data_IF_328917596554
#
_entry.id   IF_328917596554
#
_cell.length_a   1.000
_cell.length_b   1.000
_cell.length_c   1.000
_cell.angle_alpha   90.00
_cell.angle_beta   90.00
_cell.angle_gamma   90.00
#
_symmetry.space_group_name_H-M   'P 1'
#
loop_
_entity.id
_entity.type
_entity.pdbx_description
1 polymer ?
#
# COMPACT_ATOMS: atom_id res chain seq x y z
N UNK A 1 29.13 44.52 57.19
CA UNK A 1 28.25 43.50 55.92
C UNK A 1 29.53 44.05 54.44
N UNK A 2 30.11 45.31 54.43
CA UNK A 2 31.03 45.25 52.88
C UNK A 2 31.98 44.32 53.40
N UNK A 3 32.58 43.84 54.86
CA UNK A 3 33.74 43.24 54.62
C UNK A 3 33.80 41.69 54.34
N UNK A 4 32.08 41.18 54.47
CA UNK A 4 31.64 39.17 54.09
C UNK A 4 31.77 39.86 52.57
N UNK A 5 31.55 40.81 51.57
CA UNK A 5 30.93 40.65 50.06
C UNK A 5 32.16 40.95 49.52
N UNK A 6 33.41 41.75 50.69
CA UNK A 6 34.92 42.17 49.62
C UNK A 6 35.54 40.19 50.34
N UNK A 7 35.16 39.72 51.15
CA UNK A 7 35.80 38.02 51.01
C UNK A 7 35.22 37.20 50.11
N UNK A 8 34.25 37.53 49.84
CA UNK A 8 33.15 36.38 48.77
C UNK A 8 34.00 37.01 47.37
N UNK A 9 33.52 38.18 47.05
CA UNK A 9 35.19 38.56 45.69
C UNK A 9 36.28 37.69 45.37
N UNK A 10 37.30 37.96 46.66
CA UNK A 10 38.12 37.31 46.75
C UNK A 10 38.07 36.08 46.53
N UNK A 11 37.14 34.99 47.33
CA UNK A 11 37.39 33.50 47.35
C UNK A 11 36.73 33.63 45.55
N UNK A 12 36.19 34.00 44.48
CA UNK A 12 35.61 33.85 43.37
C UNK A 12 36.25 34.19 42.79
N UNK A 13 37.47 35.36 43.25
CA UNK A 13 38.44 35.77 42.16
C UNK A 13 39.91 34.49 42.46
N UNK A 14 40.23 34.01 43.36
CA UNK A 14 41.06 33.37 43.65
C UNK A 14 40.40 31.73 42.92
N UNK A 15 39.13 31.60 43.32
CA UNK A 15 38.71 30.01 42.42
C UNK A 15 39.18 30.22 40.93
N UNK A 16 38.62 31.42 40.61
CA UNK A 16 38.88 31.50 38.92
C UNK A 16 40.25 31.28 38.52
N UNK A 17 41.29 31.91 39.23
CA UNK A 17 42.79 31.98 38.72
C UNK A 17 43.24 30.29 39.11
N UNK A 18 43.03 29.52 39.80
CA UNK A 18 43.15 28.21 40.29
C UNK A 18 42.57 27.40 39.11
N UNK A 19 41.44 27.78 38.63
CA UNK A 19 40.51 27.25 37.17
C UNK A 19 41.45 27.46 35.82
N UNK A 20 41.93 28.54 35.90
CA UNK A 20 42.58 28.99 34.58
C UNK A 20 44.08 28.95 34.69
N UNK A 21 44.68 28.49 35.61
CA UNK A 21 46.31 28.16 36.13
C UNK A 21 46.35 26.93 36.51
N UNK A 22 45.57 25.86 36.34
CA UNK A 22 45.59 24.79 36.35
C UNK A 22 46.02 24.25 35.05
N UNK A 23 47.14 24.17 34.81
CA UNK A 23 47.80 23.80 33.54
C UNK A 23 46.63 22.82 32.53
N UNK A 24 46.27 22.92 31.59
CA UNK A 24 45.93 21.94 30.61
C UNK A 24 47.18 21.39 30.43
N UNK A 25 47.25 19.91 30.69
CA UNK A 25 48.33 19.01 30.02
C UNK A 25 47.58 19.17 28.73
N UNK A 26 48.39 20.04 27.90
CA UNK A 26 48.75 19.87 26.35
C UNK A 26 49.02 18.44 25.78
N UNK A 27 47.62 17.56 26.18
CA UNK A 27 47.82 16.12 24.78
C UNK A 27 47.80 16.61 23.81
N UNK A 28 49.53 16.89 23.68
CA UNK A 28 50.31 17.03 22.08
C UNK A 28 49.08 15.80 21.74
N UNK A 29 48.57 16.17 20.68
CA UNK A 29 48.03 15.03 19.64
C UNK A 29 49.08 15.44 18.75
N UNK A 30 50.11 14.39 19.10
CA UNK A 30 51.06 13.40 18.51
C UNK A 30 49.78 12.56 17.66
N UNK A 31 49.90 13.32 16.06
CA UNK A 31 49.64 12.29 14.99
C UNK A 31 50.68 10.83 15.35
N UNK A 32 50.04 10.00 16.23
CA UNK A 32 49.93 8.68 15.78
C UNK A 32 49.42 8.96 14.74
N UNK A 33 49.90 8.93 13.80
CA UNK A 33 50.14 7.94 12.73
C UNK A 33 50.52 6.57 13.55
N UNK A 34 49.00 6.24 13.91
CA UNK A 34 48.44 4.84 14.24
C UNK A 34 49.06 4.66 12.85
N UNK A 35 50.00 4.17 12.74
CA UNK A 35 50.29 2.78 11.76
C UNK A 35 48.72 2.20 11.68
N UNK A 36 48.14 2.26 10.64
CA UNK A 36 47.38 1.53 10.11
C UNK A 36 48.02 0.27 9.25
N UNK A 37 48.30 -0.60 10.86
CA UNK A 37 47.78 -2.24 10.71
C UNK A 37 46.39 -2.28 9.67
N UNK A 38 46.55 -1.98 8.48
CA UNK A 38 45.13 -2.29 8.04
C UNK A 38 44.75 -3.70 9.01
N UNK A 39 43.92 -3.08 9.48
CA UNK A 39 43.13 -4.14 10.32
C UNK A 39 42.24 -4.60 9.29
N UNK A 40 42.70 -5.82 8.03
CA UNK A 40 42.58 -6.58 7.41
C UNK A 40 40.91 -6.13 7.97
N UNK A 41 39.96 -5.62 6.82
CA UNK A 41 38.78 -5.27 7.54
C UNK A 41 38.42 -6.70 7.71
N UNK A 42 38.36 -7.48 9.05
CA UNK A 42 37.29 -9.12 9.11
C UNK A 42 36.71 -9.32 7.90
N UNK A 43 37.12 -9.81 6.89
CA UNK A 43 35.77 -9.96 5.81
C UNK A 43 34.74 -10.31 6.81
N UNK A 44 33.85 -10.52 6.63
CA UNK A 44 32.67 -11.29 7.21
C UNK A 44 32.36 -12.42 6.53
N UNK A 45 32.78 -13.82 7.17
CA UNK A 45 33.12 -15.12 6.62
C UNK A 45 31.61 -15.95 5.96
N UNK A 46 30.83 -14.76 6.23
CA UNK A 46 29.58 -15.32 6.32
C UNK A 46 28.67 -14.12 4.80
N UNK A 47 29.13 -12.71 4.29
CA UNK A 47 28.81 -11.77 3.41
C UNK A 47 28.89 -12.55 2.28
N UNK A 48 29.55 -13.65 1.61
CA UNK A 48 29.45 -13.91 0.62
C UNK A 48 28.55 -15.80 0.50
N UNK A 49 27.99 -15.67 1.58
CA UNK A 49 27.35 -17.33 1.85
C UNK A 49 25.77 -16.79 1.34
N UNK A 50 25.42 -16.04 0.69
CA UNK A 50 24.08 -15.68 -0.09
C UNK A 50 23.49 -16.96 -0.49
N UNK A 51 23.97 -17.35 -1.37
CA UNK A 51 23.83 -18.84 -2.31
C UNK A 51 23.55 -20.24 -1.37
N UNK A 52 24.50 -20.60 -0.31
CA UNK A 52 23.94 -21.09 0.29
C UNK A 52 22.86 -21.31 1.58
N UNK A 53 22.98 -20.22 1.86
CA UNK A 53 21.20 -19.81 2.10
C UNK A 53 19.79 -20.12 1.41
N UNK A 54 20.31 -19.74 0.39
CA UNK A 54 19.14 -19.90 -0.93
C UNK A 54 19.18 -21.60 -1.32
N UNK A 55 20.08 -22.56 -1.30
CA UNK A 55 20.22 -23.70 -1.70
C UNK A 55 19.74 -24.24 -0.27
N UNK A 56 19.90 -23.68 0.80
CA UNK A 56 18.66 -24.67 2.44
C UNK A 56 17.42 -24.35 2.16
N UNK A 57 17.28 -22.73 1.64
CA UNK A 57 15.79 -22.85 1.32
C UNK A 57 15.32 -23.79 0.04
N UNK A 58 15.85 -23.84 -0.89
CA UNK A 58 15.22 -24.57 -1.72
C UNK A 58 15.12 -26.01 -1.58
N UNK A 59 16.55 -26.88 -0.45
CA UNK A 59 16.41 -28.21 -0.56
C UNK A 59 15.27 -28.19 0.82
N UNK A 60 14.51 -27.46 1.33
CA UNK A 60 13.72 -27.65 2.25
C UNK A 60 12.57 -28.28 2.19
N UNK A 61 12.24 -28.68 3.14
CA UNK A 61 10.98 -30.49 2.89
C UNK A 61 9.72 -29.46 3.00
N UNK A 62 8.47 -29.71 2.18
CA UNK A 62 7.57 -28.99 2.16
C UNK A 62 6.66 -29.42 3.11
N UNK A 63 5.77 -29.34 4.37
CA UNK A 63 5.15 -30.00 4.80
C UNK A 63 3.59 -30.13 4.43
N UNK A 64 2.85 -31.01 5.00
CA UNK A 64 1.33 -31.49 4.30
C UNK A 64 1.23 -31.68 2.95
N UNK A 65 2.40 -31.85 2.19
CA UNK A 65 2.32 -32.82 1.09
C UNK A 65 2.57 -34.30 1.09
N UNK A 66 3.63 -34.64 1.71
CA UNK A 66 4.24 -35.57 1.93
C UNK A 66 2.86 -36.51 2.48
N UNK A 67 2.25 -36.48 3.29
CA UNK A 67 1.10 -37.17 3.47
C UNK A 67 -0.22 -37.86 2.67
N UNK A 68 -0.16 -37.31 1.39
CA UNK A 68 -0.99 -37.48 0.46
C UNK A 68 -0.10 -37.89 -0.81
N UNK A 69 1.24 -38.09 -1.04
CA UNK A 69 1.38 -38.58 -1.79
C UNK A 69 2.01 -40.04 -1.80
N UNK A 70 1.75 -41.03 -0.48
CA UNK A 70 2.05 -42.21 -0.34
C UNK A 70 3.72 -42.47 -0.47
N UNK A 71 4.00 -43.47 0.31
CA UNK A 71 5.26 -43.99 1.27
C UNK A 71 6.34 -43.96 -0.10
N UNK A 72 6.17 -43.34 -0.94
CA UNK A 72 6.86 -43.92 -2.08
C UNK A 72 7.28 -42.45 -3.02
N UNK A 73 6.48 -41.48 -2.17
CA UNK A 73 6.70 -40.41 -3.13
C UNK A 73 7.94 -39.31 -2.87
N UNK A 74 9.02 -38.77 -3.65
CA UNK A 74 9.83 -37.91 -3.15
C UNK A 74 9.42 -36.71 -2.21
N UNK A 75 9.90 -36.12 -1.38
CA UNK A 75 9.22 -35.26 -0.55
C UNK A 75 9.16 -33.68 -1.18
N UNK A 76 8.24 -33.20 -2.21
CA UNK A 76 8.80 -31.91 -2.48
C UNK A 76 9.13 -30.97 -1.52
N UNK A 77 9.57 -30.33 -2.17
CA UNK A 77 10.78 -28.99 -1.94
C UNK A 77 10.29 -27.69 -2.22
N UNK A 78 10.49 -26.68 -1.73
CA UNK A 78 10.17 -25.44 -1.96
C UNK A 78 11.03 -25.34 -2.91
N UNK A 79 11.95 -25.49 -3.48
CA UNK A 79 12.44 -25.00 -4.93
C UNK A 79 11.55 -25.97 -5.82
N UNK A 80 11.09 -26.86 -5.56
CA UNK A 80 10.54 -27.93 -6.32
C UNK A 80 9.05 -26.53 -6.70
N UNK A 81 8.65 -26.47 -5.94
CA UNK A 81 6.84 -25.63 -5.69
C UNK A 81 7.35 -24.32 -6.05
N UNK A 82 8.95 -23.38 -6.17
CA UNK A 82 9.30 -22.18 -6.74
C UNK A 82 9.27 -22.38 -8.05
N UNK A 83 9.29 -24.08 -8.46
CA UNK A 83 9.70 -23.84 -10.15
C UNK A 83 8.55 -24.34 -10.96
N UNK A 84 7.18 -24.48 -9.85
CA UNK A 84 5.88 -25.13 -10.63
C UNK A 84 4.96 -23.43 -10.77
N UNK A 85 4.67 -22.79 -11.60
CA UNK A 85 3.88 -21.87 -11.99
C UNK A 85 2.42 -22.08 -11.92
N UNK A 86 2.01 -23.39 -12.03
CA UNK A 86 0.87 -23.74 -11.36
C UNK A 86 0.92 -23.53 -9.56
N UNK A 87 1.62 -23.80 -8.73
CA UNK A 87 1.01 -23.21 -7.72
C UNK A 87 1.54 -21.91 -7.48
N UNK A 88 2.38 -21.44 -8.35
CA UNK A 88 2.65 -19.79 -8.06
C UNK A 88 1.28 -18.90 -7.96
N UNK A 89 0.75 -19.10 -9.24
CA UNK A 89 -0.47 -18.46 -9.61
C UNK A 89 -1.57 -19.15 -9.17
N UNK A 90 -1.68 -20.59 -8.50
CA UNK A 90 -2.88 -21.17 -7.78
C UNK A 90 -2.94 -21.15 -6.42
N UNK A 91 -1.59 -21.13 -5.69
CA UNK A 91 -1.67 -21.49 -4.26
C UNK A 91 -0.99 -20.14 -3.72
N UNK A 92 0.30 -19.01 -4.47
CA UNK A 92 0.64 -18.03 -3.81
C UNK A 92 -0.34 -16.68 -4.33
N UNK A 93 -1.08 -16.77 -5.43
CA UNK A 93 -1.64 -15.98 -5.63
C UNK A 93 -1.11 -15.01 -6.65
N UNK A 94 0.34 -14.96 -6.69
CA UNK A 94 0.93 -14.10 -7.66
C UNK A 94 0.79 -14.43 -9.32
N UNK A 95 0.16 -13.66 -9.53
CA UNK A 95 -0.62 -13.44 -11.36
C UNK A 95 -0.18 -12.61 -11.73
N UNK A 96 0.84 -11.95 -13.14
CA UNK A 96 0.95 -11.21 -13.91
C UNK A 96 2.56 -10.61 -13.82
N UNK A 97 3.16 -10.99 -12.87
CA UNK A 97 4.27 -10.01 -11.86
C UNK A 97 5.76 -11.16 -12.76
N UNK A 98 7.11 -10.69 -12.97
CA UNK A 98 7.63 -11.42 -13.46
C UNK A 98 8.85 -12.11 -12.95
N UNK A 99 9.07 -13.43 -12.61
CA UNK A 99 9.98 -13.76 -11.53
C UNK A 99 11.40 -13.33 -11.95
N UNK A 100 11.80 -12.60 -10.75
CA UNK A 100 13.08 -12.40 -10.77
C UNK A 100 14.35 -13.13 -10.12
N UNK A 101 13.74 -14.20 -9.39
CA UNK A 101 14.53 -15.52 -9.42
C UNK A 101 14.26 -15.51 -7.74
N UNK A 102 15.55 -16.22 -7.12
CA UNK A 102 16.11 -15.84 -6.01
C UNK A 102 17.24 -14.84 -5.18
N UNK A 103 16.85 -14.67 -4.26
CA UNK A 103 17.53 -13.48 -3.74
C UNK A 103 18.20 -13.43 -2.39
N UNK A 104 19.38 -13.32 -2.03
CA UNK A 104 19.64 -13.32 -0.47
C UNK A 104 20.43 -11.70 0.13
N UNK A 105 19.82 -11.59 1.00
CA UNK A 105 20.18 -9.79 1.48
C UNK A 105 20.96 -10.52 2.91
N UNK A 106 21.94 -10.56 3.10
CA UNK A 106 22.74 -10.55 4.62
C UNK A 106 21.70 -9.95 5.28
N UNK A 107 21.14 -10.62 6.34
CA UNK A 107 20.59 -9.27 7.43
C UNK A 107 21.45 -8.98 8.62
N UNK A 108 22.19 -8.45 8.27
CA UNK A 108 23.34 -7.19 9.34
C UNK A 108 23.12 -6.81 9.99
N UNK A 109 21.24 -6.27 11.24
CA UNK A 109 20.93 -5.16 11.71
C UNK A 109 20.62 -6.05 12.97
N UNK A 110 20.49 -7.27 13.39
CA UNK A 110 19.80 -7.72 14.70
C UNK A 110 20.88 -8.46 15.70
N UNK A 111 21.05 -7.93 16.67
CA UNK A 111 21.81 -8.49 18.12
C UNK A 111 22.07 -9.22 18.43
N UNK A 112 22.01 -10.36 17.14
CA UNK A 112 22.51 -11.99 17.39
C UNK A 112 23.21 -12.11 16.46
N UNK A 113 23.97 -11.26 15.68
CA UNK A 113 25.35 -12.18 15.03
C UNK A 113 24.98 -12.70 13.81
N UNK A 114 26.10 -12.96 13.06
CA UNK A 114 26.46 -12.53 11.58
C UNK A 114 25.87 -13.75 10.43
N UNK A 115 25.48 -15.17 10.89
CA UNK A 115 25.25 -15.83 9.91
C UNK A 115 23.58 -15.71 9.72
N UNK A 116 23.09 -15.30 9.60
CA UNK A 116 21.23 -14.40 9.39
C UNK A 116 21.23 -14.00 7.98
N UNK A 117 20.13 -14.44 6.79
CA UNK A 117 20.52 -14.11 5.29
C UNK A 117 18.85 -13.85 5.61
N UNK A 118 17.93 -12.81 4.86
CA UNK A 118 16.84 -12.92 4.23
C UNK A 118 16.86 -13.55 2.93
N UNK A 119 16.46 -14.97 2.85
CA UNK A 119 16.29 -15.43 1.77
C UNK A 119 15.12 -15.07 1.47
N UNK A 120 14.56 -14.41 -0.39
CA UNK A 120 13.52 -14.02 -1.41
C UNK A 120 12.92 -14.93 -2.37
N UNK A 121 12.03 -15.45 -2.53
CA UNK A 121 12.01 -15.58 -4.12
C UNK A 121 11.11 -14.77 -4.57
N UNK A 122 11.59 -13.73 -5.54
CA UNK A 122 11.10 -12.55 -5.79
C UNK A 122 10.38 -12.56 -7.04
N UNK A 123 9.24 -11.83 -7.52
CA UNK A 123 8.41 -11.42 -8.35
C UNK A 123 8.54 -10.14 -8.85
N UNK A 124 8.59 -9.17 -9.67
CA UNK A 124 8.77 -7.68 -10.31
C UNK A 124 7.52 -7.38 -10.63
N UNK A 125 6.86 -6.86 -9.54
CA UNK A 125 5.52 -5.62 -10.42
C UNK A 125 6.01 -4.36 -10.66
N UNK A 126 6.37 -4.04 -11.73
CA UNK A 126 6.82 -2.44 -11.87
C UNK A 126 8.44 -2.34 -11.21
N UNK A 127 8.26 -1.35 -10.21
CA UNK A 127 9.88 -0.97 -9.61
C UNK A 127 9.78 -1.99 -8.09
N UNK A 128 9.19 -2.20 -7.91
CA UNK A 128 8.64 -3.03 -6.20
C UNK A 128 9.48 -5.27 -6.29
N UNK A 129 9.80 -5.46 -5.70
CA UNK A 129 9.87 -6.72 -5.26
C UNK A 129 9.26 -7.58 -4.45
N UNK A 130 8.32 -8.64 -4.73
CA UNK A 130 7.25 -9.22 -3.78
C UNK A 130 7.33 -10.73 -3.76
N UNK A 131 6.94 -10.74 -2.71
CA UNK A 131 7.40 -12.52 -2.86
C UNK A 131 7.16 -13.29 -1.57
N UNK A 132 7.01 -15.09 -1.74
CA UNK A 132 7.79 -15.38 -0.41
C UNK A 132 9.12 -15.49 0.03
N UNK A 133 9.46 -15.14 1.18
CA UNK A 133 10.79 -14.79 2.10
C UNK A 133 11.20 -15.58 3.80
N UNK A 134 11.62 -16.03 3.44
CA UNK A 134 12.70 -17.06 4.58
C UNK A 134 13.50 -16.26 5.52
N UNK A 135 13.51 -16.27 6.82
CA UNK A 135 14.95 -16.37 7.57
C UNK A 135 15.53 -17.71 7.35
N UNK A 136 16.44 -17.33 7.72
CA UNK A 136 17.70 -18.32 7.47
C UNK A 136 18.76 -18.15 8.34
N UNK A 137 19.26 -19.17 8.83
CA UNK A 137 20.16 -19.37 9.96
C UNK A 137 21.24 -20.25 9.58
N UNK A 138 21.84 -19.93 8.71
CA UNK A 138 23.17 -21.12 8.34
C UNK A 138 23.85 -21.49 9.41
N UNK A 139 24.31 -20.75 10.74
CA UNK A 139 25.10 -21.98 11.46
C UNK A 139 24.22 -23.04 12.21
N UNK A 140 23.11 -22.67 11.88
CA UNK A 140 21.75 -23.73 12.78
C UNK A 140 21.30 -24.40 11.83
N UNK A 141 21.95 -24.45 10.38
CA UNK A 141 20.92 -24.88 9.65
C UNK A 141 19.23 -24.60 9.21
N UNK A 142 18.75 -23.70 10.10
CA UNK A 142 17.44 -23.21 10.40
C UNK A 142 17.11 -22.02 9.12
N UNK A 143 15.41 -22.81 8.39
CA UNK A 143 14.61 -22.03 8.11
C UNK A 143 13.55 -21.27 8.50
N UNK A 144 13.35 -20.31 8.72
CA UNK A 144 11.86 -20.23 9.22
C UNK A 144 10.89 -19.35 8.02
N UNK A 145 9.81 -19.11 8.06
CA UNK A 145 8.87 -18.42 6.97
C UNK A 145 8.96 -17.31 7.62
N UNK A 146 9.61 -16.15 6.75
CA UNK A 146 9.15 -14.48 7.50
C UNK A 146 7.85 -14.39 7.18
N UNK A 147 7.22 -14.97 6.35
CA UNK A 147 6.26 -14.00 5.65
C UNK A 147 4.87 -15.45 5.41
N UNK A 148 3.20 -14.96 5.28
CA UNK A 148 2.98 -15.56 4.60
C UNK A 148 2.45 -16.51 3.24
N UNK A 149 3.21 -15.70 2.73
CA UNK A 149 3.42 -16.38 1.61
C UNK A 149 4.29 -17.24 1.26
N UNK A 150 5.90 -17.27 2.56
CA UNK A 150 6.75 -18.19 2.41
C UNK A 150 6.10 -19.46 3.87
N UNK A 151 5.15 -19.46 4.17
CA UNK A 151 4.55 -20.36 5.58
C UNK A 151 3.53 -20.87 4.25
N UNK A 152 2.99 -20.38 3.39
CA UNK A 152 1.94 -21.17 2.10
C UNK A 152 3.15 -22.08 1.78
N UNK A 153 4.21 -21.43 0.88
CA UNK A 153 5.29 -22.63 0.18
C UNK A 153 6.17 -23.30 0.95
N UNK A 154 6.12 -23.40 2.44
CA UNK A 154 7.09 -24.14 3.26
C UNK A 154 5.44 -25.41 4.08
N UNK A 155 4.38 -25.03 4.14
CA UNK A 155 3.55 -25.44 4.25
C UNK A 155 1.91 -25.67 3.69
N UNK A 156 1.20 -26.07 2.55
CA UNK A 156 0.36 -24.88 1.56
C UNK A 156 -0.85 -25.46 2.71
N UNK A 157 -0.98 -26.16 3.18
CA UNK A 157 -2.25 -26.99 3.71
C UNK A 157 -2.56 -25.57 5.35
N UNK A 158 -1.61 -25.60 6.04
CA UNK A 158 -1.84 -24.99 7.05
C UNK A 158 -1.36 -23.03 6.69
N UNK A 159 -0.64 -23.07 5.56
CA UNK A 159 -0.39 -21.32 5.18
C UNK A 159 -1.84 -20.69 4.51
N UNK A 160 -2.63 -21.46 3.49
CA UNK A 160 -3.43 -20.71 3.39
C UNK A 160 -4.47 -20.90 4.78
N UNK A 161 -4.91 -21.54 5.48
CA UNK A 161 -5.53 -21.02 6.77
C UNK A 161 -5.12 -19.35 7.68
N UNK A 162 -3.63 -19.18 7.49
CA UNK A 162 -3.30 -17.69 7.79
C UNK A 162 -4.30 -16.58 7.32
N UNK A 163 -4.75 -15.85 8.96
CA UNK A 163 -5.65 -14.74 8.24
C UNK A 163 -4.88 -13.68 8.10
N UNK A 164 -3.82 -13.77 7.42
CA UNK A 164 -2.90 -12.75 6.57
C UNK A 164 -3.01 -12.98 5.24
N UNK A 165 -3.12 -14.39 5.09
CA UNK A 165 -3.33 -14.86 3.42
C UNK A 165 -4.75 -14.23 2.79
N UNK A 166 -4.15 -14.11 1.50
CA UNK A 166 -5.03 -13.56 0.81
C UNK A 166 -6.11 -12.27 1.06
N UNK A 167 -5.14 -11.00 1.92
CA UNK A 167 -5.72 -9.73 2.14
C UNK A 167 -5.21 -8.82 1.51
N UNK A 168 -4.91 -8.91 0.27
CA UNK A 168 -4.15 -7.50 -0.50
C UNK A 168 -5.38 -6.63 -1.07
N UNK A 169 -6.54 -7.23 -0.99
CA UNK A 169 -8.10 -6.74 -1.21
C UNK A 169 -8.18 -5.55 0.34
N UNK A 170 -8.26 -6.64 1.39
CA UNK A 170 -8.73 -5.61 2.66
C UNK A 170 -7.37 -4.86 3.11
N UNK A 171 -6.80 -5.14 2.85
CA UNK A 171 -5.35 -3.86 3.19
C UNK A 171 -5.72 -2.63 2.52
N UNK A 172 -5.50 -2.93 1.19
CA UNK A 172 -5.99 -1.58 0.00
C UNK A 172 -7.50 -0.95 0.89
N UNK A 173 -8.26 -1.32 0.79
CA UNK A 173 -9.53 -1.16 1.42
C UNK A 173 -9.59 -0.23 2.73
N UNK A 174 -8.78 -1.01 3.85
CA UNK A 174 -8.42 -0.41 5.19
C UNK A 174 -7.46 0.55 4.91
N UNK A 175 -6.74 0.37 4.61
CA UNK A 175 -5.62 2.07 4.13
C UNK A 175 -6.04 2.90 3.50
N UNK A 176 -7.00 2.83 2.54
CA UNK A 176 -7.76 4.02 1.62
C UNK A 176 -8.68 4.48 2.70
N UNK A 177 -9.55 3.84 3.45
CA UNK A 177 -10.52 4.26 4.13
C UNK A 177 -10.07 4.80 5.42
N UNK A 178 -8.68 5.19 5.36
CA UNK A 178 -7.99 5.88 6.26
C UNK A 178 -8.31 7.26 6.26
N UNK A 179 -8.57 7.76 7.70
CA UNK A 179 -9.45 9.24 7.56
C UNK A 179 -8.46 10.22 8.31
N UNK A 180 -7.89 11.24 7.42
CA UNK A 180 -7.46 12.56 8.19
C UNK A 180 -8.25 13.03 9.27
N UNK A 181 -7.90 14.64 9.67
CA UNK A 181 -8.83 15.35 10.64
C UNK A 181 -9.90 16.14 10.20
N UNK A 182 -9.82 16.29 8.96
CA UNK A 182 -10.69 16.88 8.31
C UNK A 182 -12.05 15.92 7.77
N UNK A 183 -12.19 14.75 7.75
CA UNK A 183 -12.48 13.51 7.67
C UNK A 183 -12.57 12.97 6.30
N UNK A 184 -11.32 13.56 5.17
CA UNK A 184 -10.92 12.61 4.08
C UNK A 184 -10.23 11.90 3.96
N UNK A 185 -10.80 10.61 2.98
CA UNK A 185 -9.33 9.89 3.18
C UNK A 185 -7.96 9.35 2.64
N UNK A 186 -7.96 8.42 2.85
CA UNK A 186 -6.40 8.16 1.80
C UNK A 186 -6.73 8.23 0.47
N UNK A 187 -7.98 7.80 0.12
CA UNK A 187 -8.52 7.86 -1.16
C UNK A 187 -8.30 8.63 -2.23
N UNK A 188 -9.34 9.58 -1.40
CA UNK A 188 -9.52 10.82 -1.53
C UNK A 188 -8.33 11.79 -2.37
N UNK A 189 -7.11 11.70 -0.85
CA UNK A 189 -6.20 12.25 -1.11
C UNK A 189 -5.08 12.00 -1.85
N UNK A 190 -5.41 10.91 -2.48
CA UNK A 190 -4.38 10.40 -3.54
C UNK A 190 -5.33 10.86 -4.76
N UNK A 191 -6.20 10.78 -4.88
CA UNK A 191 -6.95 11.35 -6.22
C UNK A 191 -6.81 12.86 -6.29
N UNK A 192 -6.80 13.69 -5.26
CA UNK A 192 -6.59 15.07 -5.04
C UNK A 192 -5.12 15.25 -5.32
N UNK A 193 -3.88 14.63 -4.69
CA UNK A 193 -2.70 14.58 -5.05
C UNK A 193 -2.55 14.44 -6.62
N UNK A 194 -2.62 13.40 -7.74
CA UNK A 194 -2.69 13.54 -8.44
C UNK A 194 -3.23 13.95 -9.81
N UNK A 195 -4.46 14.63 -9.01
CA UNK A 195 -5.03 15.65 -9.90
C UNK A 195 -4.51 17.11 -9.93
N UNK A 196 -3.99 17.39 -8.88
CA UNK A 196 -3.44 19.00 -8.75
C UNK A 196 -1.68 18.87 -9.64
N UNK A 197 -1.35 17.71 -9.77
CA UNK A 197 -0.23 17.78 -10.77
C UNK A 197 -0.36 18.25 -11.89
N UNK A 198 -0.20 19.16 -12.94
CA UNK A 198 -0.30 19.94 -13.61
C UNK A 198 0.05 19.28 -14.75
N UNK A 199 -0.53 18.33 -16.08
CA UNK A 199 -0.26 17.91 -17.01
C UNK A 199 0.35 16.72 -17.16
N UNK A 200 -0.34 15.44 -16.36
CA UNK A 200 0.19 14.37 -16.82
C UNK A 200 1.17 14.03 -18.31
N UNK A 201 2.27 14.31 -18.25
CA UNK A 201 2.46 14.24 -19.80
C UNK A 201 2.39 12.93 -20.47
N UNK A 202 2.65 12.80 -21.32
CA UNK A 202 2.84 11.67 -22.44
C UNK A 202 3.58 10.70 -22.13
N UNK A 203 2.61 9.62 -21.25
CA UNK A 203 3.72 8.52 -20.28
C UNK A 203 2.97 8.33 -19.37
N UNK A 204 2.85 9.31 -18.11
CA UNK A 204 2.25 9.45 -17.23
C UNK A 204 1.23 8.13 -16.86
N UNK A 205 1.30 7.26 -15.92
CA UNK A 205 0.72 6.46 -15.02
C UNK A 205 0.20 6.51 -14.66
N UNK A 206 -0.58 5.96 -13.64
CA UNK A 206 -0.73 5.72 -12.33
C UNK A 206 -0.79 4.08 -12.24
N UNK A 207 -0.34 3.16 -11.72
CA UNK A 207 0.02 1.53 -11.91
C UNK A 207 -1.21 1.45 -10.61
N UNK A 208 -1.42 1.71 -9.87
CA UNK A 208 -1.80 1.72 -8.61
C UNK A 208 -1.29 0.60 -7.33
N UNK A 209 -2.03 -0.11 -6.41
CA UNK A 209 -1.77 -0.85 -5.14
C UNK A 209 -0.54 -2.18 -5.29
N UNK A 210 0.53 -2.31 -4.73
CA UNK A 210 0.77 -3.63 -4.66
C UNK A 210 1.63 -4.09 -3.16
N UNK A 211 1.00 -5.04 -3.11
CA UNK A 211 0.88 -5.63 -1.44
C UNK A 211 1.51 -6.87 -1.02
N UNK A 212 2.97 -6.32 0.07
CA UNK A 212 3.94 -7.36 -0.19
C UNK A 212 3.57 -7.55 2.05
N UNK A 213 3.58 -8.71 2.20
CA UNK A 213 3.33 -9.14 3.09
C UNK A 213 4.86 -9.40 4.05
N UNK A 214 5.09 -8.42 5.15
CA UNK A 214 6.24 -8.52 5.83
C UNK A 214 6.49 -9.58 6.78
N UNK A 215 5.80 -9.43 8.09
CA UNK A 215 6.16 -10.12 8.91
C UNK A 215 5.09 -10.03 9.68
N UNK A 216 4.35 -11.06 10.89
CA UNK A 216 3.17 -10.94 11.78
C UNK A 216 1.73 -10.17 11.13
N UNK A 217 1.69 -9.08 11.24
CA UNK A 217 0.29 -8.11 11.40
C UNK A 217 0.65 -6.94 10.40
N UNK A 218 1.94 -6.82 10.41
CA UNK A 218 2.35 -5.99 9.10
C UNK A 218 2.58 -6.40 7.67
N UNK A 219 1.95 -5.13 6.45
CA UNK A 219 1.87 -5.20 5.20
C UNK A 219 2.52 -3.88 4.82
N UNK A 220 3.65 -4.36 3.69
CA UNK A 220 4.13 -2.82 3.32
C UNK A 220 3.59 -2.68 1.99
N UNK A 221 2.51 -1.78 1.51
CA UNK A 221 1.76 -1.44 0.41
C UNK A 221 2.55 -0.12 -0.37
N UNK A 222 2.41 -0.17 -1.55
CA UNK A 222 3.21 0.50 -2.58
C UNK A 222 2.48 0.94 -3.88
N UNK A 223 2.16 2.19 -3.27
CA UNK A 223 1.27 2.93 -5.04
C UNK A 223 2.07 3.16 -5.79
N UNK A 224 2.12 2.56 -6.72
CA UNK A 224 3.04 2.86 -8.07
C UNK A 224 2.01 3.81 -9.27
N UNK A 225 3.33 4.54 -9.93
CA UNK A 225 2.85 5.43 -10.97
C UNK A 225 4.20 5.78 -12.20
N UNK A 226 4.00 5.84 -13.13
CA UNK A 226 4.87 6.42 -14.35
C UNK A 226 4.62 7.87 -14.34
N UNK A 227 6.20 8.70 -14.10
CA UNK A 227 6.00 9.91 -14.55
C UNK A 227 7.76 10.35 -15.15
N UNK A 228 6.86 10.80 -16.85
CA UNK A 228 8.39 11.37 -16.78
C UNK A 228 8.65 10.04 -17.93
N UNK A 229 8.69 8.66 -18.26
CA UNK A 229 9.03 7.86 -18.51
C UNK A 229 9.65 6.80 -17.17
N UNK A 230 9.93 7.38 -16.29
CA UNK A 230 10.19 6.55 -14.52
C UNK A 230 9.51 6.12 -14.07
N UNK A 231 9.39 4.87 -13.28
CA UNK A 231 8.51 4.37 -12.06
C UNK A 231 9.13 4.64 -11.08
N UNK A 232 7.84 5.27 -10.25
CA UNK A 232 8.07 5.95 -8.99
C UNK A 232 6.56 5.16 -8.43
N UNK A 233 6.95 5.68 -6.80
CA UNK A 233 6.11 4.33 -5.89
C UNK A 233 6.19 5.57 -4.58
N UNK A 234 5.00 5.13 -3.78
CA UNK A 234 4.49 5.85 -2.43
C UNK A 234 4.56 4.35 -1.51
N UNK A 235 6.10 4.35 -0.61
CA UNK A 235 5.83 2.94 0.10
C UNK A 235 4.75 3.58 1.18
N UNK A 236 4.22 2.57 2.08
CA UNK A 236 2.95 2.61 3.03
C UNK A 236 3.69 1.14 4.60
N UNK A 237 3.64 1.68 5.33
CA UNK A 237 3.42 0.28 6.39
C UNK A 237 1.99 0.33 6.63
N UNK A 238 1.42 -0.92 7.07
CA UNK A 238 0.44 -1.04 7.56
C UNK A 238 -0.33 -1.88 8.50
N UNK A 239 0.20 -2.13 9.93
CA UNK A 239 -0.42 -2.56 10.73
C UNK A 239 -1.81 -3.14 10.68
N UNK A 240 -2.29 -4.63 10.24
CA UNK A 240 -3.41 -4.88 9.55
C UNK A 240 -4.40 -4.97 11.21
N UNK A 241 -3.96 -5.69 12.26
CA UNK A 241 -4.97 -5.70 13.69
C UNK A 241 -5.05 -4.32 13.93
N UNK A 242 -4.09 -3.48 14.22
CA UNK A 242 -4.29 -2.30 14.54
C UNK A 242 -5.00 -0.97 13.94
N UNK A 243 -4.70 -1.29 12.79
CA UNK A 243 -5.34 -0.58 11.58
C UNK A 243 -4.48 0.83 11.48
N UNK A 244 -3.29 0.87 11.77
CA UNK A 244 -2.23 1.76 11.86
C UNK A 244 -1.80 1.85 10.41
N UNK A 245 -1.66 3.33 10.11
CA UNK A 245 -0.58 3.53 8.41
C UNK A 245 0.63 4.19 8.88
N UNK A 246 1.45 3.95 8.32
CA UNK A 246 2.69 4.88 8.30
C UNK A 246 3.56 5.19 7.28
N UNK A 247 3.39 6.57 6.82
CA UNK A 247 4.49 6.35 5.51
C UNK A 247 6.02 6.31 5.88
N UNK A 248 6.44 5.90 4.82
CA UNK A 248 7.84 5.17 4.80
C UNK A 248 9.08 5.81 3.90
N UNK A 249 8.14 6.76 2.93
CA UNK A 249 8.99 7.47 1.90
C UNK A 249 8.83 8.53 1.94
N UNK A 250 9.09 9.83 1.28
CA UNK A 250 9.28 10.88 1.43
C UNK A 250 8.14 11.62 -0.01
N UNK A 251 7.32 10.34 -0.99
CA UNK A 251 6.12 10.29 -1.51
C UNK A 251 5.30 10.01 -1.11
N UNK A 252 4.96 9.02 0.13
CA UNK A 252 3.97 8.64 0.88
C UNK A 252 3.42 9.58 1.80
N UNK A 253 4.91 10.74 2.25
CA UNK A 253 4.48 11.37 2.89
C UNK A 253 3.95 12.82 2.69
N UNK A 254 4.40 13.21 1.43
CA UNK A 254 3.56 14.18 0.54
C UNK A 254 2.17 13.69 0.20
N UNK A 255 1.62 12.57 0.05
CA UNK A 255 0.28 12.06 -0.03
C UNK A 255 0.06 12.71 0.86
N UNK A 256 0.06 11.89 1.88
CA UNK A 256 -0.47 11.55 3.55
C UNK A 256 -0.93 13.74 4.07
N UNK A 257 0.39 14.45 3.17
CA UNK A 257 -0.02 15.65 3.43
C UNK A 257 -0.95 16.04 3.02
N UNK A 258 -1.23 15.96 1.77
CA UNK A 258 -2.99 16.45 1.12
C UNK A 258 -3.58 16.27 1.61
N UNK A 259 -4.05 15.13 2.71
CA UNK A 259 -4.81 14.40 3.29
C UNK A 259 -5.43 15.57 4.89
N UNK A 260 -3.47 15.69 5.52
CA UNK A 260 -3.48 16.60 7.03
C UNK A 260 -4.10 18.03 6.56
N UNK A 261 -3.79 18.76 5.12
CA UNK A 261 -3.72 19.61 5.15
C UNK A 261 -4.94 20.58 4.21
N UNK A 262 -5.60 19.15 4.33
CA UNK A 262 -7.53 19.30 3.32
C UNK A 262 -8.03 20.27 4.43
N UNK A 263 -9.40 21.25 3.85
CA UNK A 263 -9.46 22.11 5.09
C UNK A 263 -10.66 21.48 5.97
N UNK A 264 -11.40 21.39 6.92
CA UNK A 264 -12.63 20.44 7.54
C UNK A 264 -13.21 21.22 6.25
N UNK A 265 -14.51 20.37 5.15
CA UNK A 265 -15.66 20.22 5.33
C UNK A 265 -16.21 19.35 4.69
N UNK A 266 -17.84 19.36 4.76
CA UNK A 266 -18.71 18.36 4.60
C UNK A 266 -18.71 17.88 3.04
N UNK A 267 -18.32 16.18 3.26
CA UNK A 267 -18.15 15.56 1.60
C UNK A 267 -19.61 16.04 1.31
N UNK A 268 -19.33 16.34 -0.01
CA UNK A 268 -20.75 16.06 -1.03
C UNK A 268 -20.97 14.76 -1.24
N UNK A 269 -22.18 14.45 -1.76
CA UNK A 269 -22.59 13.07 -1.73
C UNK A 269 -23.08 13.34 -3.16
N UNK A 270 -22.96 12.20 -4.10
CA UNK A 270 -22.85 12.20 -5.44
C UNK A 270 -24.32 11.13 -5.56
N UNK A 271 -24.45 10.28 -4.64
CA UNK A 271 -25.18 9.08 -3.85
C UNK A 271 -26.80 9.48 -4.67
N UNK A 272 -27.33 9.01 -5.54
CA UNK A 272 -28.77 9.56 -5.90
C UNK A 272 -29.73 9.43 -4.52
N UNK A 273 -30.26 10.46 -4.22
CA UNK A 273 -31.52 10.35 -3.17
C UNK A 273 -32.27 9.22 -2.99
N UNK A 274 -32.81 8.83 -4.04
CA UNK A 274 -33.56 7.56 -4.18
C UNK A 274 -32.89 6.01 -3.86
N UNK A 275 -31.92 6.07 -3.99
CA UNK A 275 -30.82 5.01 -3.71
C UNK A 275 -30.11 4.68 -2.45
N UNK A 276 -30.23 3.84 -1.51
CA UNK A 276 -30.00 2.95 -0.28
C UNK A 276 -29.22 2.63 0.04
N UNK A 277 -28.03 2.24 0.20
CA UNK A 277 -26.31 1.24 -0.16
C UNK A 277 -27.01 0.15 1.29
N UNK A 278 -27.40 1.28 2.41
CA UNK A 278 -27.43 0.07 3.58
C UNK A 278 -28.57 -1.01 3.93
N UNK A 279 -29.70 -0.91 2.55
CA UNK A 279 -30.51 -2.04 2.55
C UNK A 279 -29.99 -3.32 2.36
N UNK A 280 -30.36 -3.88 3.33
CA UNK A 280 -29.83 -5.70 3.57
C UNK A 280 -30.37 -6.43 2.06
N UNK A 281 -31.20 -6.55 1.75
CA UNK A 281 -31.76 -6.52 0.52
C UNK A 281 -31.68 -6.43 -1.33
N UNK A 282 -30.52 -6.26 -1.83
CA UNK A 282 -30.05 -5.14 -3.11
C UNK A 282 -31.56 -4.73 -3.77
N UNK A 283 -32.77 -5.66 -3.91
CA UNK A 283 -33.60 -5.16 -4.59
C UNK A 283 -34.10 -4.13 -3.96
N UNK A 284 -34.15 -3.79 -3.06
CA UNK A 284 -34.28 -3.12 -2.31
C UNK A 284 -33.87 -1.40 -2.07
N UNK A 285 -32.97 -1.33 -2.60
CA UNK A 285 -31.67 -0.64 -2.37
C UNK A 285 -32.09 0.75 -2.88
N UNK A 286 -33.18 0.39 -3.92
CA UNK A 286 -33.89 1.56 -5.13
C UNK A 286 -35.40 1.94 -4.14
N UNK A 287 -35.09 3.23 -4.28
CA UNK A 287 -36.19 3.66 -3.14
C UNK A 287 -37.60 4.70 -3.76
N UNK A 288 -38.79 4.61 -3.30
CA UNK A 288 -39.74 5.14 -3.71
C UNK A 288 -40.26 5.03 -5.66
N UNK A 289 -40.16 6.17 -6.39
CA UNK A 289 -40.85 6.34 -7.74
C UNK A 289 -39.78 5.21 -8.92
N UNK A 290 -38.43 5.01 -8.46
CA UNK A 290 -37.34 5.10 -8.55
C UNK A 290 -37.65 3.02 -8.81
N UNK A 291 -38.13 2.43 -7.19
CA UNK A 291 -37.97 1.71 -7.34
C UNK A 291 -38.86 0.69 -8.83
N UNK A 292 -40.20 1.61 -8.34
CA UNK A 292 -40.81 1.19 -9.58
C UNK A 292 -40.48 1.21 -10.95
N UNK A 293 -39.61 2.19 -11.53
CA UNK A 293 -39.05 2.55 -12.58
C UNK A 293 -37.59 1.03 -13.28
N UNK A 294 -37.24 1.16 -11.82
CA UNK A 294 -36.00 0.09 -12.04
C UNK A 294 -36.53 -1.68 -11.87
N UNK A 295 -38.20 -1.64 -11.93
CA UNK A 295 -38.41 -3.00 -12.06
C UNK A 295 -39.31 -2.83 -13.88
N UNK A 296 -39.22 -1.81 -13.95
CA UNK A 296 -39.42 -1.59 -15.78
C UNK A 296 -38.67 -2.56 -16.82
N UNK A 297 -38.89 -3.41 -17.58
CA UNK A 297 -37.95 -4.48 -18.12
C UNK A 297 -37.15 -3.61 -18.88
N UNK A 298 -37.75 -2.09 -19.95
CA UNK A 298 -36.33 -1.03 -20.03
C UNK A 298 -35.72 -0.46 -19.44
N UNK A 299 -35.61 -0.05 -17.92
CA UNK A 299 -34.94 0.37 -16.94
C UNK A 299 -34.29 -0.76 -16.30
N UNK A 300 -34.83 -1.96 -16.08
CA UNK A 300 -34.42 -3.25 -14.84
C UNK A 300 -32.62 -3.38 -15.14
N UNK A 301 -32.04 -3.25 -16.26
CA UNK A 301 -30.21 -3.85 -16.22
C UNK A 301 -29.50 -2.09 -16.34
N UNK A 302 -29.93 -1.26 -16.67
CA UNK A 302 -29.41 0.04 -16.47
C UNK A 302 -29.54 0.69 -15.39
N UNK A 303 -30.58 0.31 -14.10
CA UNK A 303 -30.60 -0.07 -12.81
C UNK A 303 -29.87 -0.67 -12.83
N UNK A 304 -29.76 -1.65 -12.53
CA UNK A 304 -28.43 -3.06 -12.12
C UNK A 304 -27.33 -2.47 -12.33
N UNK A 305 -26.78 -1.87 -13.16
CA UNK A 305 -25.59 -1.95 -13.63
C UNK A 305 -25.02 -0.58 -12.93
N UNK A 306 -26.13 0.66 -12.75
CA UNK A 306 -25.85 1.51 -11.60
C UNK A 306 -25.52 1.13 -9.96
N UNK A 307 -26.46 0.43 -10.22
CA UNK A 307 -26.46 -0.04 -8.37
C UNK A 307 -25.31 -0.58 -8.26
N UNK A 308 -24.36 -1.82 -9.21
CA UNK A 308 -23.00 -2.40 -9.31
C UNK A 308 -22.14 -1.47 -9.25
N UNK A 309 -22.57 -0.58 -10.10
CA UNK A 309 -21.70 0.51 -9.85
C UNK A 309 -21.02 1.69 -8.14
N UNK A 310 -22.36 1.91 -7.74
CA UNK A 310 -22.62 2.55 -6.34
C UNK A 310 -22.32 2.25 -5.37
N UNK A 311 -22.65 0.43 -5.34
CA UNK A 311 -22.53 -0.74 -4.34
C UNK A 311 -20.91 -0.39 -4.22
N UNK A 312 -19.71 0.24 -4.41
CA UNK A 312 -18.50 -0.02 -4.66
C UNK A 312 -18.03 1.55 -3.89
N UNK A 313 -18.61 1.40 -2.10
CA UNK A 313 -18.67 2.55 -1.46
C UNK A 313 -16.94 3.39 -1.33
N UNK A 314 -16.32 2.20 -1.32
CA UNK A 314 -14.70 3.22 -1.00
C UNK A 314 -14.79 3.91 -2.76
N UNK A 315 -14.87 3.14 -3.44
CA UNK A 315 -14.49 4.28 -4.87
C UNK A 315 -15.56 5.37 -5.61
N UNK A 316 -16.93 5.42 -4.74
CA UNK A 316 -17.92 6.56 -4.53
C UNK A 316 -17.43 7.65 -3.49
N UNK A 317 -17.42 6.97 -2.79
CA UNK A 317 -16.69 7.96 -1.64
C UNK A 317 -15.07 8.67 -1.90
N UNK A 318 -14.60 8.20 -2.69
CA UNK A 318 -13.27 8.87 -2.82
C UNK A 318 -13.29 9.78 -4.21
N UNK A 319 -14.62 9.51 -4.86
CA UNK A 319 -14.38 10.99 -6.03
C UNK A 319 -15.57 11.80 -4.91
N UNK A 320 -16.29 11.24 -4.24
CA UNK A 320 -17.37 12.37 -3.51
C UNK A 320 -15.95 13.35 -2.88
N UNK A 321 -14.96 13.05 -2.49
CA UNK A 321 -13.88 14.06 -1.69
C UNK A 321 -13.18 14.90 -3.06
N UNK A 322 -12.83 13.85 -4.10
CA UNK A 322 -12.71 15.05 -5.68
C UNK A 322 -13.51 15.84 -5.70
N UNK A 323 -14.78 16.02 -5.91
CA UNK A 323 -15.61 16.30 -5.90
C UNK A 323 -15.91 17.36 -5.19
N UNK A 324 -15.93 17.39 -3.78
CA UNK A 324 -15.64 18.25 -2.54
C UNK A 324 -14.76 19.58 -3.09
N UNK A 325 -13.36 19.03 -3.45
CA UNK A 325 -12.25 19.49 -3.23
C UNK A 325 -12.73 20.61 -4.55
N UNK A 326 -13.57 20.63 -5.68
CA UNK A 326 -13.64 20.84 -6.75
C UNK A 326 -14.95 22.18 -6.83
N UNK A 327 -15.43 21.55 -6.08
CA UNK A 327 -16.92 22.36 -5.47
C UNK A 327 -16.18 23.95 -4.50
N UNK A 328 -16.84 24.80 -4.97
CA UNK A 328 -16.80 26.46 -4.45
C UNK A 328 -17.26 25.85 -2.75
N UNK A 329 -18.39 25.54 -2.94
CA UNK A 329 -19.63 25.07 -1.62
C UNK A 329 -20.11 24.24 -1.85
N UNK A 330 -20.84 23.29 -0.38
CA UNK A 330 -21.29 21.96 -0.72
C UNK A 330 -22.89 22.62 -1.43
N UNK A 331 -23.12 23.95 -0.98
CA UNK A 331 -24.29 24.40 -1.52
C UNK A 331 -24.52 24.31 -3.00
N UNK A 332 -23.43 24.79 -3.82
CA UNK A 332 -23.47 25.03 -5.43
C UNK A 332 -23.24 23.68 -5.73
N UNK A 333 -23.16 22.52 -4.94
CA UNK A 333 -23.15 21.11 -5.10
C UNK A 333 -24.63 20.68 -5.60
N UNK A 334 -25.53 21.19 -4.48
CA UNK A 334 -26.67 20.47 -4.29
C UNK A 334 -27.36 21.45 -5.21
N UNK A 335 -27.05 22.88 -5.84
CA UNK A 335 -27.89 23.90 -6.58
C UNK A 335 -27.75 22.86 -8.06
N UNK A 336 -26.31 22.71 -8.34
CA UNK A 336 -26.37 21.61 -9.69
C UNK A 336 -26.94 20.19 -9.71
N UNK A 337 -27.44 19.00 -9.01
CA UNK A 337 -28.09 18.42 -8.77
C UNK A 337 -29.27 18.70 -8.79
N UNK A 338 -30.16 20.09 -8.27
CA UNK A 338 -31.48 20.60 -8.49
C UNK A 338 -31.56 21.04 -9.38
N UNK A 339 -30.83 22.08 -10.49
CA UNK A 339 -30.49 22.19 -11.89
C UNK A 339 -30.77 20.75 -12.72
N UNK A 340 -30.73 19.66 -12.27
CA UNK A 340 -30.31 18.73 -12.95
C UNK A 340 -28.64 18.38 -13.90
N UNK A 341 -27.33 19.41 -13.28
CA UNK A 341 -26.46 19.51 -14.25
C UNK A 341 -25.65 18.80 -13.09
N UNK A 342 -26.26 17.99 -12.26
CA UNK A 342 -25.23 16.75 -11.36
C UNK A 342 -25.93 15.84 -11.46
N UNK A 343 -25.58 14.68 -12.40
CA UNK A 343 -26.81 13.19 -12.77
C UNK A 343 -25.72 12.08 -13.05
N UNK A 344 -26.16 11.15 -12.55
CA UNK A 344 -26.07 9.48 -13.36
C UNK A 344 -26.70 9.46 -14.42
N UNK A 345 -26.10 8.57 -15.74
CA UNK A 345 -26.86 8.84 -16.64
C UNK A 345 -26.17 7.18 -17.49
N UNK A 346 -27.16 5.96 -17.30
CA UNK A 346 -26.81 4.81 -17.59
C UNK A 346 -26.78 4.67 -19.16
N UNK A 347 -26.26 4.07 -19.87
CA UNK A 347 -26.40 3.99 -21.28
C UNK A 347 -26.05 2.22 -22.04
N UNK A 348 -26.73 2.07 -22.55
CA UNK A 348 -26.80 0.93 -23.28
C UNK A 348 -24.95 1.05 -24.02
N UNK A 349 -24.27 -0.60 -24.26
CA UNK A 349 -23.01 -0.21 -24.92
C UNK A 349 -23.28 -1.39 -26.06
N UNK A 350 -24.02 -2.62 -25.50
CA UNK A 350 -24.03 -3.54 -25.90
C UNK A 350 -24.81 -4.23 -24.94
N UNK A 351 -24.81 -6.28 -25.73
CA UNK A 351 -25.53 -6.93 -24.74
C UNK A 351 -25.08 -7.22 -23.45
N UNK A 352 -25.50 -6.80 -22.50
CA UNK A 352 -25.21 -6.85 -20.86
C UNK A 352 -24.30 -5.86 -20.24
N UNK A 353 -23.80 -4.46 -21.48
CA UNK A 353 -22.63 -4.19 -20.94
C UNK A 353 -23.59 -2.83 -21.23
N UNK A 354 -22.55 -2.12 -19.83
CA UNK A 354 -23.71 -0.39 -19.85
C UNK A 354 -22.80 0.82 -19.24
N UNK A 355 -22.57 1.78 -19.81
CA UNK A 355 -21.48 2.85 -19.38
C UNK A 355 -22.63 3.74 -18.58
N UNK A 356 -21.96 4.01 -17.16
CA UNK A 356 -22.58 4.53 -16.07
C UNK A 356 -21.63 5.99 -16.03
N UNK A 357 -22.60 7.02 -16.81
CA UNK A 357 -21.84 8.04 -16.47
C UNK A 357 -22.19 8.77 -15.35
N UNK A 358 -21.51 10.30 -14.34
CA UNK A 358 -21.89 10.99 -13.77
C UNK A 358 -21.38 12.37 -14.45
N UNK A 359 -22.12 13.17 -14.65
CA UNK A 359 -22.19 14.26 -15.28
C UNK A 359 -22.27 15.20 -14.24
N UNK A 360 -21.25 16.40 -14.19
CA UNK A 360 -21.37 17.42 -13.41
C UNK A 360 -20.71 18.46 -14.08
N UNK A 361 -21.43 19.93 -13.61
CA UNK A 361 -21.18 21.67 -14.28
C UNK A 361 -21.24 22.33 -12.68
N UNK A 362 -19.50 22.21 -12.30
CA UNK A 362 -19.21 22.78 -10.99
C UNK A 362 -18.73 24.21 -10.93
N UNK A 363 -18.18 24.35 -12.19
CA UNK A 363 -17.54 25.82 -12.42
C UNK A 363 -17.28 25.95 -13.61
N UNK A 364 -18.92 25.95 -14.55
CA UNK A 364 -19.44 26.64 -15.65
C UNK A 364 -19.09 25.55 -16.54
N UNK A 365 -18.32 24.85 -16.68
CA UNK A 365 -17.79 23.44 -17.84
C UNK A 365 -18.73 22.47 -17.49
N UNK A 366 -19.04 21.36 -18.50
CA UNK A 366 -19.49 20.63 -18.04
C UNK A 366 -18.60 19.16 -18.02
N UNK A 367 -18.50 18.18 -16.94
CA UNK A 367 -17.67 17.44 -17.20
C UNK A 367 -17.77 16.36 -17.23
N UNK A 368 -17.68 14.81 -16.79
CA UNK A 368 -17.97 13.33 -16.98
C UNK A 368 -17.50 12.71 -16.66
N UNK A 369 -17.22 11.67 -15.65
CA UNK A 369 -17.25 10.81 -15.14
C UNK A 369 -17.37 9.24 -15.90
N UNK A 370 -16.50 7.85 -16.26
CA UNK A 370 -17.35 6.94 -17.27
C UNK A 370 -16.86 5.91 -16.46
N UNK A 371 -17.46 4.74 -16.27
CA UNK A 371 -17.37 3.29 -16.45
C UNK A 371 -18.51 2.29 -17.16
N UNK A 372 -17.67 1.33 -17.65
CA UNK A 372 -18.19 0.24 -18.39
C UNK A 372 -18.90 -1.16 -17.23
N UNK A 373 -19.83 -1.05 -17.03
CA UNK A 373 -19.99 -2.28 -16.29
C UNK A 373 -20.89 -3.37 -17.07
N UNK A 374 -20.09 -4.28 -16.82
CA UNK A 374 -20.61 -5.90 -17.40
C UNK A 374 -21.58 -7.06 -16.63
N UNK A 375 -22.48 -6.90 -16.69
CA UNK A 375 -23.46 -7.04 -16.12
C UNK A 375 -23.18 -8.76 -15.80
N UNK A 376 -23.16 -9.06 -16.56
CA UNK A 376 -22.66 -10.90 -16.95
C UNK A 376 -21.37 -11.21 -15.94
N UNK A 377 -20.21 -10.58 -16.01
CA UNK A 377 -19.23 -10.90 -15.55
C UNK A 377 -19.16 -10.23 -13.79
N UNK A 378 -19.73 -9.00 -13.97
CA UNK A 378 -20.08 -8.11 -12.21
C UNK A 378 -18.59 -7.53 -12.53
N UNK A 379 -18.15 -6.73 -13.58
CA UNK A 379 -16.96 -6.43 -13.39
C UNK A 379 -17.24 -4.65 -13.95
N UNK A 380 -16.59 -4.29 -13.02
CA UNK A 380 -16.80 -1.97 -13.36
C UNK A 380 -15.40 -2.10 -14.26
N UNK A 381 -15.19 -1.66 -15.12
CA UNK A 381 -14.10 -0.61 -15.63
C UNK A 381 -13.97 0.49 -15.84
N UNK A 382 -13.01 1.42 -15.78
CA UNK A 382 -13.21 2.58 -16.18
C UNK A 382 -12.95 3.10 -16.98
N UNK A 383 -13.62 4.44 -17.82
CA UNK A 383 -13.55 4.50 -19.00
C UNK A 383 -12.77 5.64 -19.33
N UNK A 384 -12.48 6.74 -18.55
CA UNK A 384 -11.58 8.22 -18.26
C UNK A 384 -10.76 7.98 -17.30
N UNK A 385 -9.92 9.08 -17.54
CA UNK A 385 -8.76 9.16 -16.92
C UNK A 385 -8.94 9.27 -15.46
N UNK A 386 -9.69 10.61 -14.79
CA UNK A 386 -10.09 10.44 -13.17
C UNK A 386 -11.04 9.05 -12.71
N UNK A 387 -11.79 8.42 -13.67
CA UNK A 387 -12.71 7.65 -13.35
C UNK A 387 -11.47 6.48 -13.12
N UNK A 388 -10.29 5.61 -14.03
CA UNK A 388 -9.06 5.28 -13.60
C UNK A 388 -8.40 5.57 -12.32
N UNK A 389 -7.75 6.36 -12.17
CA UNK A 389 -7.24 7.27 -10.87
C UNK A 389 -8.04 6.58 -9.98
N UNK A 390 -9.48 7.15 -9.69
CA UNK A 390 -10.38 6.75 -8.91
C UNK A 390 -10.30 4.76 -8.45
N UNK A 391 -10.15 4.24 -9.68
CA UNK A 391 -10.40 2.98 -9.66
C UNK A 391 -8.67 2.14 -8.63
N UNK A 392 -8.01 2.94 -9.51
CA UNK A 392 -6.27 2.44 -8.74
C UNK A 392 -6.12 2.48 -7.70
N UNK A 393 -6.47 3.81 -7.23
CA UNK A 393 -7.01 4.29 -6.06
C UNK A 393 -7.46 3.97 -4.71
N UNK A 394 -8.16 2.65 -4.97
CA UNK A 394 -8.81 1.95 -4.09
C UNK A 394 -9.23 0.56 -4.56
N UNK A 395 -8.33 -0.27 -5.30
CA UNK A 395 -8.14 -1.23 -5.57
C UNK A 395 -6.65 -2.01 -5.74
N UNK A 396 -6.31 -3.18 -5.56
CA UNK A 396 -4.72 -3.38 -5.50
C UNK A 396 -4.70 -3.71 -6.91
N UNK A 397 -3.27 -4.11 -7.76
CA UNK A 397 -3.31 -4.80 -8.95
C UNK A 397 -3.72 -5.87 -8.47
N UNK A 398 -3.88 -6.68 -9.57
CA UNK A 398 -4.21 -7.80 -9.85
C UNK A 398 -3.79 -8.10 -10.97
#
# INVERSE_FOLDING_TARGET
MLGVVISLIVVAGVLMVIALTRDAEMVIVEQAVVEQREARERKNPWADQGDAAIALVQRSRVKGLAEEAGDDAEPATVGALMADEGFISEKLKISGPESAGWQAQWWGETRFGPSFFLVRYAFKDANVEVGPAWLVDLKTQKVVPKNVLASVASNPTKGVESKYYDKARQVVSAMTSHRFPAGINLGGALLLYFEQREGSGEGDTVLGWTIDHDRDNLFRAYFQWTEGGEQSYAEFEFDFDKRALRAVNLQAAQIMRVGEEFEPTDRVSIMPGTYDPTQRVAANRWLGGARQQCRQPRHRDGCKALATLLDQNELIETLEWLLTARSDTAEAFEACKEERKCRWMPEARGEGIYRIKYIYNLGGEEETLAWDVNLRKDQVEAAGRISQLSQRAVNPRG
#
